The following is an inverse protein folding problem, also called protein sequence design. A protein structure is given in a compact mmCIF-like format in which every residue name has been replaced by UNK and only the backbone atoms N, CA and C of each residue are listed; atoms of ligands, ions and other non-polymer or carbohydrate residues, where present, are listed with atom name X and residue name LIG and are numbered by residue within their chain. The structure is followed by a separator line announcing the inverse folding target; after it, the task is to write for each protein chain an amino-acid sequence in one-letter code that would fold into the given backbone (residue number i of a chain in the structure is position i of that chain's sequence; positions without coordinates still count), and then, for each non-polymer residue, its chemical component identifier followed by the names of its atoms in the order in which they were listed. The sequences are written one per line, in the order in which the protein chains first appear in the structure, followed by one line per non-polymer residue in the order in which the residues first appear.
data_IF_720242613385
#
_entry.id   IF_720242613385
#
_cell.length_a   1.000
_cell.length_b   1.000
_cell.length_c   1.000
_cell.angle_alpha   90.00
_cell.angle_beta   90.00
_cell.angle_gamma   90.00
#
_symmetry.space_group_name_H-M   'P 1'
#
loop_
_entity.id
_entity.type
_entity.pdbx_description
1 polymer ?
#
# COMPACT_ATOMS: atom_id res chain seq x y z
N UNK A 1 -0.77 6.41 14.19
CA UNK A 1 0.01 7.88 13.70
C UNK A 1 -0.74 8.51 12.71
N UNK A 2 -0.89 8.55 11.79
CA UNK A 2 -1.91 9.07 10.56
C UNK A 2 -3.20 9.39 11.15
N UNK A 3 -3.96 8.76 11.86
CA UNK A 3 -5.34 8.83 11.93
C UNK A 3 -5.05 9.73 13.41
N UNK A 4 -3.99 9.63 14.12
CA UNK A 4 -4.06 10.40 15.26
C UNK A 4 -4.02 12.07 15.51
N UNK A 5 -2.77 12.21 14.32
CA UNK A 5 -2.39 13.18 13.18
C UNK A 5 -3.92 14.36 13.10
N UNK A 6 -4.44 13.60 12.26
CA UNK A 6 -5.18 13.86 11.60
C UNK A 6 -6.62 14.41 12.36
N UNK A 7 -7.19 13.70 13.50
CA UNK A 7 -8.14 13.50 13.83
C UNK A 7 -7.98 14.28 15.14
N UNK A 8 -7.03 14.87 16.25
CA UNK A 8 -6.55 16.25 16.44
C UNK A 8 -6.35 17.36 15.79
N UNK A 9 -6.08 17.49 14.90
CA UNK A 9 -6.28 18.57 13.80
C UNK A 9 -7.22 18.68 13.33
N UNK A 10 -8.54 18.10 13.07
CA UNK A 10 -9.59 18.59 13.18
C UNK A 10 -10.26 17.80 11.99
N UNK A 11 -9.00 17.12 10.96
CA UNK A 11 -9.11 17.13 9.13
C UNK A 11 -9.56 15.78 9.46
N UNK A 12 -10.55 15.42 8.19
CA UNK A 12 -11.49 14.21 8.35
C UNK A 12 -10.26 13.00 8.29
N UNK A 13 -10.03 11.83 9.47
CA UNK A 13 -9.10 10.88 8.79
C UNK A 13 -9.13 10.25 7.81
N UNK A 14 -10.81 9.85 6.88
CA UNK A 14 -10.42 9.33 5.58
C UNK A 14 -9.46 9.95 4.71
N UNK A 15 -9.34 11.45 4.54
CA UNK A 15 -8.29 11.58 3.45
C UNK A 15 -6.91 11.39 3.71
N UNK A 16 -6.12 11.48 4.39
CA UNK A 16 -5.07 10.93 4.71
C UNK A 16 -4.96 9.25 4.63
N UNK A 17 -5.71 8.88 5.56
CA UNK A 17 -5.87 7.49 5.55
C UNK A 17 -6.12 6.62 4.47
N UNK A 18 -6.83 7.48 3.21
CA UNK A 18 -7.10 6.73 2.06
C UNK A 18 -5.71 6.72 1.24
N UNK A 19 -5.39 8.50 1.33
CA UNK A 19 -4.32 8.84 0.38
C UNK A 19 -3.02 8.23 0.59
N UNK A 20 -2.60 7.89 2.36
CA UNK A 20 -1.36 7.16 2.43
C UNK A 20 -1.43 5.91 2.14
N UNK A 21 -2.58 5.16 2.62
CA UNK A 21 -2.92 3.73 2.14
C UNK A 21 -2.72 3.27 0.72
N UNK A 22 -3.48 4.07 -0.79
CA UNK A 22 -2.88 4.45 -1.54
C UNK A 22 -1.78 4.12 -2.30
N UNK A 23 -1.03 5.34 -1.74
CA UNK A 23 -0.03 6.16 -2.22
C UNK A 23 1.34 4.71 -1.76
N UNK A 24 1.56 3.81 -0.23
CA UNK A 24 2.27 3.00 -0.14
C UNK A 24 2.10 1.57 -1.37
N UNK A 25 0.88 1.47 -1.59
CA UNK A 25 1.08 0.54 -2.22
C UNK A 25 1.28 1.03 -3.98
N UNK A 26 1.17 2.22 -4.31
CA UNK A 26 1.65 2.56 -5.99
C UNK A 26 3.17 2.59 -5.82
N UNK A 27 3.85 3.53 -4.61
CA UNK A 27 5.00 3.33 -4.21
C UNK A 27 6.07 2.04 -4.45
N UNK A 28 5.67 0.64 -4.58
CA UNK A 28 6.04 -0.18 -4.86
C UNK A 28 6.86 -0.52 -6.37
N UNK A 29 5.99 0.03 -7.24
CA UNK A 29 6.06 0.00 -8.34
C UNK A 29 7.30 1.35 -8.86
N UNK A 30 7.21 2.01 -7.90
CA UNK A 30 8.66 3.15 -7.94
C UNK A 30 9.53 3.05 -7.30
N UNK A 31 9.71 1.78 -6.11
CA UNK A 31 10.74 1.00 -5.62
C UNK A 31 11.83 0.04 -5.79
N UNK A 32 12.88 0.50 -5.77
CA UNK A 32 14.12 -0.26 -6.34
C UNK A 32 14.33 -1.74 -5.79
N UNK A 33 13.86 -2.30 -5.10
CA UNK A 33 14.05 -2.72 -3.88
C UNK A 33 12.90 -3.95 -3.91
N UNK A 34 11.69 -3.47 -4.20
CA UNK A 34 10.11 -4.37 -4.41
C UNK A 34 10.22 -5.51 -5.20
N UNK A 35 9.83 -6.44 -4.64
CA UNK A 35 10.09 -7.30 -5.19
C UNK A 35 8.83 -7.45 -6.79
N UNK A 36 8.45 -6.68 -6.98
CA UNK A 36 7.93 -6.30 -8.60
C UNK A 36 8.31 -6.06 -9.34
N UNK A 37 9.21 -4.43 -8.85
CA UNK A 37 10.61 -4.13 -9.66
C UNK A 37 11.16 -5.17 -9.96
N UNK A 38 12.21 -6.33 -9.53
CA UNK A 38 12.96 -7.33 -9.33
C UNK A 38 12.54 -8.46 -10.42
N UNK A 39 11.02 -8.40 -10.48
CA UNK A 39 10.25 -9.19 -11.04
C UNK A 39 10.08 -8.99 -12.61
N UNK A 40 10.29 -7.47 -12.70
CA UNK A 40 9.26 -7.03 -13.91
C UNK A 40 11.26 -7.30 -14.77
N UNK A 41 12.14 -6.98 -14.08
CA UNK A 41 13.53 -6.87 -14.79
C UNK A 41 14.08 -7.76 -14.66
N UNK A 42 13.57 -9.17 -13.81
CA UNK A 42 14.32 -10.43 -14.27
C UNK A 42 13.43 -10.64 -15.26
N UNK A 43 11.92 -10.99 -15.74
CA UNK A 43 11.12 -10.80 -16.90
C UNK A 43 11.84 -10.52 -18.22
N UNK A 44 12.34 -9.49 -18.21
CA UNK A 44 13.06 -8.65 -19.31
C UNK A 44 13.91 -9.55 -19.98
N UNK A 45 14.92 -9.28 -18.78
CA UNK A 45 16.45 -10.27 -18.87
C UNK A 45 16.17 -11.61 -19.51
N UNK A 46 14.81 -12.61 -19.00
CA UNK A 46 14.53 -14.03 -18.96
C UNK A 46 13.95 -13.93 -20.46
N UNK A 47 13.49 -13.02 -21.00
CA UNK A 47 12.92 -12.65 -22.56
C UNK A 47 13.92 -12.24 -23.30
N UNK A 48 14.75 -12.08 -23.22
CA UNK A 48 15.99 -11.34 -24.07
C UNK A 48 16.23 -10.13 -24.15
N UNK A 49 15.35 -8.99 -23.19
CA UNK A 49 15.86 -7.66 -22.98
C UNK A 49 16.41 -7.19 -22.25
N UNK A 50 17.68 -7.74 -22.13
CA UNK A 50 18.95 -7.61 -20.90
C UNK A 50 19.17 -6.18 -20.92
N UNK A 51 18.76 -5.33 -22.22
CA UNK A 51 19.18 -4.18 -22.15
C UNK A 51 18.66 -3.36 -20.95
N UNK A 52 17.64 -4.09 -20.43
CA UNK A 52 16.36 -2.97 -19.60
C UNK A 52 17.26 -2.96 -18.61
N UNK A 53 17.70 -2.24 -17.86
CA UNK A 53 18.02 -1.57 -16.32
C UNK A 53 17.07 -1.14 -15.62
N UNK A 54 17.32 -1.68 -14.06
CA UNK A 54 16.51 -0.88 -13.30
C UNK A 54 16.38 0.51 -13.23
N UNK A 55 17.57 1.31 -13.61
CA UNK A 55 17.55 2.70 -13.89
C UNK A 55 16.57 3.11 -14.87
N UNK A 56 16.48 2.24 -15.99
CA UNK A 56 15.53 2.55 -17.10
C UNK A 56 14.06 2.76 -16.42
N UNK A 57 13.76 1.55 -16.20
CA UNK A 57 12.36 1.51 -15.24
C UNK A 57 12.11 2.20 -14.28
N UNK A 58 12.82 2.74 -13.54
CA UNK A 58 13.11 3.72 -12.29
C UNK A 58 12.75 4.98 -12.95
N UNK A 59 13.22 5.48 -14.01
CA UNK A 59 13.44 6.69 -14.62
C UNK A 59 11.58 7.33 -15.20
N UNK A 60 11.29 5.82 -15.64
CA UNK A 60 9.71 6.19 -15.90
C UNK A 60 8.32 5.94 -14.86
N UNK A 61 9.03 5.27 -14.21
CA UNK A 61 8.03 4.95 -13.07
C UNK A 61 8.00 5.89 -11.96
N UNK A 62 9.37 6.23 -11.26
CA UNK A 62 9.34 7.21 -10.17
C UNK A 62 8.67 8.06 -10.34
N UNK A 63 8.87 8.97 -11.73
CA UNK A 63 8.34 10.29 -11.62
C UNK A 63 6.78 10.26 -11.74
N UNK A 64 6.45 9.07 -12.89
CA UNK A 64 5.03 8.71 -12.78
C UNK A 64 4.09 8.74 -11.89
N UNK A 65 4.71 8.10 -11.21
CA UNK A 65 3.89 7.54 -9.62
C UNK A 65 4.15 8.76 -9.39
N UNK A 66 5.08 9.34 -8.52
CA UNK A 66 5.11 10.97 -7.84
C UNK A 66 4.31 11.46 -8.24
N UNK A 67 3.98 12.14 -9.69
CA UNK A 67 2.32 12.90 -10.40
C UNK A 67 1.25 12.27 -9.99
N UNK A 68 1.14 10.72 -9.99
CA UNK A 68 0.08 10.04 -9.57
C UNK A 68 -0.65 10.15 -7.99
N UNK A 69 0.05 9.82 -7.54
CA UNK A 69 0.10 9.79 -6.22
C UNK A 69 -0.24 11.72 -5.49
N UNK A 70 0.58 12.73 -6.12
CA UNK A 70 0.40 13.68 -5.47
C UNK A 70 -1.12 14.52 -6.19
N UNK A 71 -1.21 13.93 -7.30
CA UNK A 71 -2.76 14.28 -8.29
C UNK A 71 -4.18 13.32 -7.46
N UNK A 72 -3.72 12.76 -7.03
CA UNK A 72 -5.20 11.26 -6.46
C UNK A 72 -4.80 12.23 -4.48
N UNK A 73 -3.77 12.88 -4.20
CA UNK A 73 -3.67 13.14 -2.73
C UNK A 73 -4.56 14.51 -2.89
N UNK A 74 -4.48 15.37 -3.60
CA UNK A 74 -4.75 16.60 -4.36
C UNK A 74 -6.22 16.52 -4.27
N UNK A 75 -6.93 15.66 -5.35
CA UNK A 75 -8.18 16.03 -5.48
C UNK A 75 -8.92 14.79 -3.95
N UNK A 76 -8.35 14.02 -3.29
CA UNK A 76 -8.88 13.94 -2.04
C UNK A 76 -8.89 14.56 -0.66
N UNK A 77 -8.11 15.55 -1.32
CA UNK A 77 -8.27 16.86 -0.17
C UNK A 77 -9.36 17.31 0.19
N UNK A 78 -9.92 17.49 -1.21
CA UNK A 78 -11.53 17.99 -0.62
C UNK A 78 -12.33 17.31 -0.91
N UNK A 79 -12.17 16.02 -1.01
CA UNK A 79 -12.99 15.16 -0.64
C UNK A 79 -14.43 14.78 0.75
N UNK A 80 -15.30 14.79 0.14
CA UNK A 80 -15.91 14.52 1.57
C UNK A 80 -16.24 15.50 2.37
N UNK A 81 -17.63 16.03 3.46
CA UNK A 81 -17.31 16.67 4.24
C UNK A 81 -16.62 16.96 5.14
N UNK A 82 -16.82 18.35 6.11
CA UNK A 82 -15.38 18.49 7.02
C UNK A 82 -16.38 17.33 8.12
N UNK A 83 -15.18 17.01 9.34
CA UNK A 83 -15.17 16.15 10.30
C UNK A 83 -16.46 16.03 11.18
N UNK A 84 -16.53 17.85 11.26
CA UNK A 84 -17.44 18.55 12.04
C UNK A 84 -19.22 18.04 11.72
N UNK A 85 -18.51 18.12 10.47
CA UNK A 85 -19.87 18.09 9.55
C UNK A 85 -20.69 16.65 8.90
N UNK A 86 -19.84 15.64 9.34
CA UNK A 86 -20.06 14.55 8.76
C UNK A 86 -21.27 13.76 9.81
N UNK A 87 -22.03 13.04 9.27
CA UNK A 87 -23.15 12.52 9.70
C UNK A 87 -22.58 11.28 10.67
N UNK A 88 -21.54 10.26 10.22
CA UNK A 88 -21.57 9.18 10.95
C UNK A 88 -20.40 9.60 11.84
N UNK A 89 -19.69 10.27 11.64
CA UNK A 89 -19.00 11.33 12.96
C UNK A 89 -19.93 11.78 14.03
N UNK A 90 -20.62 12.45 13.97
CA UNK A 90 -21.80 13.36 14.65
C UNK A 90 -22.09 11.90 15.32
N UNK A 91 -22.75 10.83 14.79
CA UNK A 91 -23.61 9.76 15.15
C UNK A 91 -22.93 8.67 16.42
N UNK A 92 -21.75 8.52 16.02
CA UNK A 92 -20.56 7.54 16.84
C UNK A 92 -20.29 8.57 18.15
N UNK A 93 -19.86 10.23 18.17
CA UNK A 93 -20.06 10.87 19.08
C UNK A 93 -20.89 11.05 20.26
N UNK A 94 -21.89 11.27 19.27
CA UNK A 94 -23.28 11.10 20.68
C UNK A 94 -23.62 9.93 21.03
N UNK A 95 -23.27 8.79 20.64
CA UNK A 95 -23.40 7.69 20.99
C UNK A 95 -21.92 7.06 22.06
N UNK A 96 -21.53 8.00 22.34
CA UNK A 96 -20.04 7.65 23.17
C UNK A 96 -18.66 6.62 22.27
N UNK A 97 -19.03 6.77 21.62
CA UNK A 97 -18.20 5.55 20.60
C UNK A 97 -16.73 6.34 20.35
N UNK A 98 -17.18 7.48 20.25
CA UNK A 98 -15.44 8.61 19.61
C UNK A 98 -15.72 9.58 20.84
N UNK A 99 -14.54 9.67 21.60
CA UNK A 99 -13.92 11.04 22.05
C UNK A 99 -13.73 12.00 21.29
N UNK A 100 -13.88 13.67 21.68
CA UNK A 100 -14.19 14.80 21.09
C UNK A 100 -12.47 15.25 20.69
N UNK A 101 -12.16 15.40 19.62
CA UNK A 101 -10.17 15.69 19.48
C UNK A 101 -9.98 16.38 20.67
N UNK A 102 -8.91 15.80 21.43
CA UNK A 102 -8.30 16.57 22.27
C UNK A 102 -7.53 17.72 21.44
N UNK A 103 -7.71 18.96 22.57
CA UNK A 103 -6.52 19.72 21.75
C UNK A 103 -5.14 19.04 22.10
N UNK A 104 -3.85 19.28 20.99
CA UNK A 104 -2.62 19.23 21.89
C UNK A 104 -2.27 19.41 22.78
N UNK A 105 -2.30 18.77 24.04
CA UNK A 105 -1.86 19.07 25.26
C UNK A 105 -0.48 19.45 25.42
N UNK A 106 -0.19 20.78 25.74
CA UNK A 106 1.04 20.84 26.51
C UNK A 106 1.60 20.36 27.70
N UNK A 107 0.97 18.99 28.33
CA UNK A 107 1.54 18.11 29.18
C UNK A 107 2.94 17.43 28.94
N UNK A 108 3.68 17.56 29.85
CA UNK A 108 4.39 17.03 29.36
C UNK A 108 5.03 15.38 29.29
N UNK A 109 6.09 15.25 28.42
CA UNK A 109 5.92 13.74 27.78
C UNK A 109 6.56 12.83 28.78
N UNK A 110 5.58 11.83 28.89
CA UNK A 110 5.49 10.81 29.71
C UNK A 110 7.33 10.51 29.61
N UNK A 111 8.01 10.06 30.95
CA UNK A 111 9.35 9.19 30.63
C UNK A 111 9.70 8.07 29.86
N UNK A 112 10.38 8.09 28.84
CA UNK A 112 10.68 7.70 28.24
C UNK A 112 9.83 7.40 27.01
N UNK A 113 8.88 8.34 26.74
CA UNK A 113 8.53 8.52 25.55
C UNK A 113 9.56 9.30 24.29
N UNK A 114 10.56 10.07 24.53
CA UNK A 114 11.71 10.32 23.61
C UNK A 114 12.33 9.09 23.19
N UNK A 115 12.51 8.13 23.93
CA UNK A 115 13.82 6.84 23.93
C UNK A 115 12.79 6.17 23.06
N UNK A 116 11.50 5.90 23.10
CA UNK A 116 10.53 5.07 22.18
C UNK A 116 10.62 5.54 20.93
N UNK A 117 10.79 6.77 20.61
CA UNK A 117 10.64 7.49 19.58
C UNK A 117 11.70 7.33 18.61
N UNK A 118 12.98 7.39 19.40
CA UNK A 118 14.39 7.18 19.41
C UNK A 118 14.63 5.50 18.82
N UNK A 119 13.83 4.15 19.30
CA UNK A 119 13.86 3.03 19.42
C UNK A 119 13.25 2.71 17.87
N UNK A 120 12.14 3.03 17.66
CA UNK A 120 10.93 2.59 16.59
C UNK A 120 11.94 3.60 15.39
N UNK A 121 12.45 4.81 15.07
CA UNK A 121 13.15 5.58 14.35
C UNK A 121 14.56 4.61 13.93
N UNK A 122 15.50 4.22 15.00
CA UNK A 122 16.23 3.36 14.52
C UNK A 122 15.60 1.82 13.80
N UNK A 123 14.97 1.64 14.47
CA UNK A 123 14.01 0.12 13.63
C UNK A 123 13.80 0.88 12.28
N UNK A 124 13.08 1.70 11.74
CA UNK A 124 12.96 1.94 10.47
C UNK A 124 13.91 2.08 9.73
N UNK A 125 14.61 3.10 9.91
CA UNK A 125 16.35 2.81 9.45
C UNK A 125 16.82 1.11 9.21
N UNK A 126 17.12 1.10 10.22
CA UNK A 126 17.49 -0.44 10.06
C UNK A 126 16.43 -1.47 8.82
N UNK A 127 15.37 -1.39 8.80
CA UNK A 127 14.52 -1.98 7.95
C UNK A 127 15.12 -1.57 6.41
N UNK A 128 15.09 0.20 6.41
CA UNK A 128 15.58 0.72 4.88
C UNK A 128 16.98 0.24 4.70
N UNK A 129 17.96 0.21 5.59
CA UNK A 129 19.15 0.08 5.00
C UNK A 129 19.37 -1.22 4.78
N UNK A 130 18.72 -2.50 5.51
CA UNK A 130 18.74 -3.84 4.93
C UNK A 130 17.93 -4.01 3.95
N UNK A 131 16.73 -2.78 3.29
CA UNK A 131 16.35 -3.04 2.01
C UNK A 131 17.41 -2.94 0.75
N UNK A 132 18.46 -1.93 0.93
CA UNK A 132 19.48 -1.62 0.09
C UNK A 132 20.82 -2.23 0.06
N UNK A 133 20.94 -2.62 1.26
CA UNK A 133 22.11 -3.75 1.04
C UNK A 133 21.20 -5.16 1.82
N UNK A 134 21.27 -6.15 0.80
CA UNK A 134 20.54 -7.55 0.96
C UNK A 134 22.01 -8.65 1.57
N UNK A 135 23.21 -8.01 1.49
CA UNK A 135 24.08 -8.74 2.12
C UNK A 135 23.73 -8.95 3.93
N UNK A 136 23.37 -7.52 4.33
CA UNK A 136 23.44 -7.58 5.64
C UNK A 136 22.03 -8.43 6.42
N UNK A 137 21.57 -9.10 5.64
CA UNK A 137 20.24 -9.58 6.17
C UNK A 137 20.66 -11.07 5.08
N UNK A 138 21.50 -11.27 4.89
CA UNK A 138 22.30 -12.88 4.08
C UNK A 138 22.42 -13.40 5.47
N UNK A 139 22.02 -14.68 5.58
CA UNK A 139 22.45 -15.70 6.61
C UNK A 139 22.90 -16.98 5.93
N UNK A 140 24.21 -17.49 6.49
CA UNK A 140 24.52 -18.65 5.42
C UNK A 140 24.01 -18.58 4.05
N UNK A 141 24.43 -17.17 3.43
CA UNK A 141 24.41 -17.53 2.15
C UNK A 141 23.17 -17.25 1.45
N UNK A 142 22.12 -17.49 2.05
CA UNK A 142 20.56 -17.04 1.33
C UNK A 142 19.72 -15.82 2.15
N UNK A 143 19.68 -14.94 1.70
CA UNK A 143 19.14 -13.82 2.19
C UNK A 143 17.84 -13.82 2.60
N UNK A 144 17.37 -13.26 3.67
CA UNK A 144 16.04 -13.68 4.33
C UNK A 144 15.12 -12.35 3.83
N UNK A 145 13.59 -12.99 3.62
CA UNK A 145 13.10 -12.19 3.40
C UNK A 145 12.62 -10.75 3.93
N UNK A 146 12.36 -9.55 3.23
CA UNK A 146 12.16 -8.73 4.16
C UNK A 146 11.05 -8.59 4.89
N UNK A 147 10.12 -8.98 4.76
CA UNK A 147 9.17 -9.64 5.75
C UNK A 147 9.53 -9.85 6.71
N UNK A 148 9.88 -10.91 6.76
CA UNK A 148 10.77 -11.25 8.09
C UNK A 148 11.69 -10.57 8.69
N UNK A 149 12.08 -9.71 8.31
CA UNK A 149 13.51 -8.48 8.78
C UNK A 149 12.15 -7.75 9.43
N UNK A 150 11.54 -7.20 8.58
CA UNK A 150 10.13 -6.35 9.20
C UNK A 150 10.38 -7.12 10.55
N UNK A 151 9.33 -8.04 11.12
CA UNK A 151 8.86 -8.63 11.56
C UNK A 151 9.75 -8.64 13.20
N UNK A 152 11.10 -8.88 12.61
CA UNK A 152 12.31 -9.51 13.70
C UNK A 152 12.56 -7.75 13.98
N UNK A 153 12.90 -6.93 13.58
CA UNK A 153 13.34 -5.64 13.90
C UNK A 153 11.86 -4.64 14.66
N UNK A 154 10.76 -4.82 14.82
CA UNK A 154 9.50 -4.61 14.84
C UNK A 154 9.12 -5.21 15.90
N UNK A 155 9.68 -6.49 16.47
CA UNK A 155 9.54 -7.04 17.77
C UNK A 155 10.64 -6.74 18.37
N UNK A 156 11.86 -6.80 18.38
CA UNK A 156 13.00 -6.21 19.12
C UNK A 156 12.84 -4.38 19.48
N UNK A 157 11.99 -4.12 18.76
CA UNK A 157 11.84 -2.77 18.95
C UNK A 157 10.82 -2.61 20.00
N UNK A 158 10.11 -3.27 19.74
CA UNK A 158 8.82 -3.42 20.95
C UNK A 158 9.37 -3.85 21.99
N UNK A 159 10.27 -5.00 22.13
CA UNK A 159 10.70 -5.36 23.74
C UNK A 159 11.97 -4.52 24.05
N UNK A 160 12.65 -3.98 23.08
CA UNK A 160 13.51 -2.47 23.94
C UNK A 160 13.06 -1.63 24.61
N UNK A 161 11.21 -0.91 23.77
CA UNK A 161 10.69 -0.11 24.37
C UNK A 161 10.36 -0.64 25.49
N UNK A 162 9.40 -2.03 25.76
CA UNK A 162 9.03 -2.47 27.45
C UNK A 162 10.23 -2.33 28.29
N UNK A 163 11.42 -2.97 27.89
CA UNK A 163 12.18 -2.96 29.18
C UNK A 163 13.08 -1.60 29.22
N UNK A 164 12.84 -0.46 28.24
CA UNK A 164 13.70 0.84 28.79
C UNK A 164 13.24 1.82 28.93
N UNK A 165 11.55 1.89 28.30
CA UNK A 165 10.47 3.21 28.12
C UNK A 165 9.30 3.00 29.17
N UNK A 166 9.87 2.08 30.45
CA UNK A 166 8.93 2.06 31.66
C UNK A 166 7.77 2.18 30.79
N UNK A 167 7.21 1.71 30.14
CA UNK A 167 5.83 1.22 29.28
C UNK A 167 5.13 0.55 30.81
N UNK A 168 3.90 0.67 30.50
CA UNK A 168 2.75 0.66 31.22
C UNK A 168 1.47 -0.72 30.34
N UNK A 169 2.47 -1.85 30.65
CA UNK A 169 1.96 -3.04 29.66
C UNK A 169 0.23 -3.46 29.95
N UNK A 170 -0.50 -2.72 31.16
CA UNK A 170 -2.03 -2.78 31.55
C UNK A 170 -2.58 -1.55 30.69
N UNK A 171 -2.18 -0.48 30.44
CA UNK A 171 -2.44 0.56 29.63
C UNK A 171 -2.32 0.35 28.12
N UNK A 172 -1.06 0.17 27.96
CA UNK A 172 -0.70 -0.32 26.60
C UNK A 172 -1.58 -1.47 26.01
N UNK A 173 -2.33 -2.60 26.92
CA UNK A 173 -2.96 -3.69 26.17
C UNK A 173 -4.72 -3.07 26.27
N UNK A 174 -4.91 -2.39 26.45
CA UNK A 174 -6.66 -1.52 26.86
C UNK A 174 -5.93 -0.58 25.32
N UNK A 175 -5.06 -0.07 25.14
CA UNK A 175 -5.04 0.86 24.63
C UNK A 175 -6.34 0.70 23.41
N UNK A 176 -6.80 1.95 22.30
CA UNK A 176 -7.56 1.83 21.40
C UNK A 176 -6.88 1.24 19.82
N UNK A 177 -5.73 1.21 20.09
CA UNK A 177 -4.63 1.38 18.55
C UNK A 177 -4.30 -0.41 18.65
N UNK A 178 -4.08 -1.23 19.61
CA UNK A 178 -3.78 -2.11 19.84
C UNK A 178 -5.05 -2.82 19.43
N UNK A 179 -6.14 -2.64 20.30
CA UNK A 179 -7.45 -3.23 19.72
C UNK A 179 -7.96 -3.23 18.84
N UNK A 180 -7.76 -1.90 17.78
CA UNK A 180 -7.77 -2.19 16.46
C UNK A 180 -6.70 -2.70 15.42
N UNK A 181 -5.54 -2.71 15.90
CA UNK A 181 -4.84 -3.89 15.77
C UNK A 181 -5.03 -5.17 15.45
N UNK A 182 -5.52 -5.68 16.39
CA UNK A 182 -6.08 -7.06 16.64
C UNK A 182 -6.98 -7.62 15.83
N UNK A 183 -8.09 -6.24 15.13
CA UNK A 183 -9.30 -6.42 14.83
C UNK A 183 -8.56 -6.52 13.65
N UNK A 184 -7.80 -5.84 12.99
CA UNK A 184 -6.98 -5.58 11.54
C UNK A 184 -6.72 -7.30 11.24
N UNK A 185 -5.80 -7.70 12.44
CA UNK A 185 -5.28 -9.01 11.79
C UNK A 185 -6.16 -10.25 11.74
N UNK A 186 -7.36 -10.01 12.84
CA UNK A 186 -8.52 -11.25 12.12
C UNK A 186 -9.73 -10.86 10.55
N UNK A 187 -9.39 -9.35 10.72
CA UNK A 187 -10.02 -9.36 9.16
C UNK A 187 -9.26 -9.60 7.97
N UNK A 188 -7.58 -9.70 8.18
CA UNK A 188 -6.99 -9.81 7.01
C UNK A 188 -7.05 -11.40 7.10
N UNK A 189 -6.72 -12.09 8.03
CA UNK A 189 -6.89 -13.78 8.24
C UNK A 189 -7.88 -14.35 7.54
N UNK A 190 -9.14 -13.50 7.49
CA UNK A 190 -10.54 -14.30 7.51
C UNK A 190 -11.05 -13.79 5.86
N UNK A 191 -10.57 -12.52 5.35
CA UNK A 191 -11.16 -12.17 4.53
C UNK A 191 -10.02 -12.01 3.06
N UNK A 192 -8.52 -11.82 3.62
CA UNK A 192 -7.64 -12.14 2.38
C UNK A 192 -7.14 -13.54 2.22
N UNK A 193 -7.65 -14.25 3.13
CA UNK A 193 -7.12 -16.12 3.14
C UNK A 193 -8.87 -16.07 1.80
N UNK A 194 -9.56 -15.79 2.43
CA UNK A 194 -10.86 -16.43 1.21
C UNK A 194 -10.50 -15.82 0.09
N UNK A 195 -10.37 -14.66 -0.30
CA UNK A 195 -10.17 -13.82 -1.67
C UNK A 195 -8.52 -14.51 -2.00
N UNK A 196 -7.87 -14.91 -1.46
CA UNK A 196 -6.47 -15.60 -2.08
C UNK A 196 -6.87 -17.34 -3.24
N UNK A 197 -7.64 -18.36 -1.47
CA UNK A 197 -8.27 -19.67 -2.05
C UNK A 197 -9.16 -19.27 -3.22
N UNK A 198 -9.81 -18.39 -3.52
CA UNK A 198 -11.18 -18.03 -4.60
C UNK A 198 -10.53 -17.47 -5.71
N UNK A 199 -9.63 -17.35 -5.79
CA UNK A 199 -8.93 -16.75 -6.85
C UNK A 199 -7.92 -17.99 -7.21
N UNK A 200 -7.10 -18.73 -6.51
CA UNK A 200 -6.49 -19.62 -6.49
C UNK A 200 -6.67 -20.60 -7.12
N UNK A 201 -8.28 -21.28 -6.65
CA UNK A 201 -8.97 -22.09 -7.46
C UNK A 201 -9.72 -22.13 -8.76
N UNK A 202 -9.78 -20.39 -9.32
CA UNK A 202 -10.17 -19.97 -10.69
C UNK A 202 -8.92 -19.68 -11.26
N UNK A 203 -7.72 -19.56 -11.29
CA UNK A 203 -6.30 -18.74 -11.86
C UNK A 203 -6.22 -19.21 -13.32
N UNK A 204 -6.86 -20.21 -13.73
CA UNK A 204 -7.46 -20.59 -15.24
C UNK A 204 -8.03 -19.76 -15.93
N UNK A 205 -8.92 -19.28 -15.24
CA UNK A 205 -10.35 -18.43 -16.11
C UNK A 205 -9.63 -17.22 -16.30
N UNK A 206 -9.32 -16.78 -15.02
CA UNK A 206 -8.51 -15.39 -15.24
C UNK A 206 -7.40 -15.39 -16.54
N UNK A 207 -6.69 -16.05 -16.32
CA UNK A 207 -6.07 -16.02 -17.12
C UNK A 207 -6.23 -16.07 -18.93
N UNK A 208 -6.87 -16.98 -18.93
CA UNK A 208 -7.77 -17.36 -20.56
C UNK A 208 -8.09 -15.82 -20.77
N UNK A 209 -8.80 -15.05 -19.88
CA UNK A 209 -9.76 -13.62 -20.15
C UNK A 209 -8.74 -13.01 -20.33
N UNK A 210 -7.48 -12.57 -19.47
CA UNK A 210 -6.81 -11.49 -19.17
C UNK A 210 -6.29 -11.67 -20.79
N UNK A 211 -5.86 -12.69 -21.27
CA UNK A 211 -5.03 -13.33 -22.59
C UNK A 211 -5.96 -12.60 -23.86
N UNK A 212 -7.04 -12.87 -24.11
CA UNK A 212 -8.43 -12.42 -24.54
C UNK A 212 -8.24 -10.41 -24.64
N UNK A 213 -8.47 -10.18 -24.03
CA UNK A 213 -8.53 -8.92 -23.91
C UNK A 213 -7.45 -8.39 -24.23
N UNK A 214 -5.66 -8.64 -23.33
CA UNK A 214 -4.53 -7.80 -24.40
C UNK A 214 -4.75 -8.04 -26.26
N UNK A 215 -4.80 -8.76 -26.25
CA UNK A 215 -5.11 -9.46 -27.75
C UNK A 215 -5.85 -8.96 -28.74
N UNK A 216 -6.29 -7.94 -28.31
CA UNK A 216 -7.30 -7.09 -28.85
C UNK A 216 -6.90 -5.67 -29.19
N UNK A 217 -6.25 -4.91 -28.04
CA UNK A 217 -5.21 -3.69 -28.42
C UNK A 217 -4.49 -4.05 -27.15
N UNK A 218 -2.82 -3.35 -27.14
CA UNK A 218 -1.87 -3.42 -26.67
C UNK A 218 -2.55 -2.77 -25.05
N UNK A 219 -2.92 -1.22 -25.15
CA UNK A 219 -2.98 -0.50 -24.35
C UNK A 219 -4.09 -0.86 -23.42
N UNK A 220 -4.73 -1.89 -23.85
CA UNK A 220 -5.89 -2.47 -22.93
C UNK A 220 -5.25 -3.90 -21.37
N UNK A 221 -3.91 -3.94 -21.98
CA UNK A 221 -3.18 -4.77 -20.64
C UNK A 221 -3.33 -4.06 -19.95
N UNK A 222 -3.06 -2.75 -19.71
CA UNK A 222 -2.54 -2.14 -18.45
C UNK A 222 -4.20 -2.21 -17.33
N UNK A 223 -5.21 -2.48 -18.01
CA UNK A 223 -6.61 -3.05 -17.75
C UNK A 223 -6.91 -4.18 -16.91
N UNK A 224 -6.28 -5.16 -17.86
CA UNK A 224 -5.72 -6.81 -17.60
C UNK A 224 -4.95 -6.40 -16.24
N UNK A 225 -3.33 -5.85 -16.35
CA UNK A 225 -3.20 -5.62 -15.16
C UNK A 225 -3.55 -4.80 -13.52
N UNK A 226 -4.34 -4.05 -13.98
CA UNK A 226 -5.14 -4.12 -12.85
C UNK A 226 -6.05 -4.66 -12.11
N UNK A 227 -6.99 -4.91 -12.99
CA UNK A 227 -8.23 -6.18 -12.36
C UNK A 227 -7.24 -7.11 -11.90
N UNK A 228 -6.66 -7.55 -12.84
CA UNK A 228 -5.56 -8.94 -12.20
C UNK A 228 -4.64 -8.78 -10.60
N UNK A 229 -4.03 -7.38 -10.79
CA UNK A 229 -3.61 -7.25 -9.46
C UNK A 229 -4.55 -6.85 -8.34
N UNK A 230 -5.74 -6.54 -8.40
CA UNK A 230 -7.32 -6.30 -7.75
C UNK A 230 -7.32 -8.00 -6.90
N UNK A 231 -7.45 -8.86 -7.81
CA UNK A 231 -7.76 -10.32 -7.80
C UNK A 231 -6.61 -10.78 -7.38
N UNK A 232 -5.16 -10.94 -7.27
CA UNK A 232 -4.29 -11.67 -6.80
C UNK A 232 -3.98 -10.53 -5.52
N UNK A 233 -4.01 -9.44 -5.68
CA UNK A 233 -3.53 -9.28 -4.04
C UNK A 233 -2.39 -8.69 -3.95
N UNK A 234 -1.68 -8.61 -5.27
CA UNK A 234 -0.26 -8.82 -4.96
C UNK A 234 0.37 -8.40 -6.37
N UNK A 235 1.04 -6.80 -6.31
CA UNK A 235 2.10 -6.28 -7.36
C UNK A 235 2.57 -7.24 -7.87
N UNK A 236 3.62 -8.15 -7.16
CA UNK A 236 4.80 -9.06 -7.25
C UNK A 236 3.91 -10.50 -8.04
N UNK A 237 3.27 -10.75 -7.66
CA UNK A 237 2.40 -11.81 -8.25
C UNK A 237 1.72 -11.55 -9.53
N UNK A 238 1.52 -10.81 -9.42
CA UNK A 238 0.50 -9.95 -10.82
C UNK A 238 2.15 -9.98 -11.66
N UNK A 239 2.97 -9.29 -11.74
CA UNK A 239 4.09 -8.81 -12.32
C UNK A 239 4.62 -10.47 -12.93
N UNK A 240 4.70 -11.09 -11.80
CA UNK A 240 5.24 -12.67 -12.85
C UNK A 240 3.84 -13.21 -13.21
N UNK A 241 3.04 -13.59 -13.24
CA UNK A 241 2.42 -14.02 -13.59
C UNK A 241 1.45 -13.57 -14.97
N UNK A 242 1.25 -12.05 -15.34
CA UNK A 242 0.92 -11.33 -16.31
C UNK A 242 1.31 -10.75 -16.91
N UNK A 243 2.70 -10.36 -16.70
CA UNK A 243 3.66 -9.29 -17.80
C UNK A 243 4.28 -10.18 -18.69
N UNK A 244 4.50 -11.70 -18.42
CA UNK A 244 5.42 -12.92 -19.26
C UNK A 244 3.93 -12.71 -20.45
N UNK A 245 2.66 -12.56 -20.31
CA UNK A 245 1.65 -12.70 -21.60
C UNK A 245 1.91 -11.13 -22.24
N UNK A 246 2.29 -10.35 -21.78
CA UNK A 246 2.50 -9.23 -22.28
C UNK A 246 3.97 -9.63 -23.31
N UNK A 247 4.52 -9.93 -22.88
CA UNK A 247 5.86 -10.20 -23.76
C UNK A 247 5.86 -10.86 -24.47
N UNK A 248 4.71 -12.11 -24.76
CA UNK A 248 4.63 -13.12 -25.64
C UNK A 248 3.80 -12.50 -26.92
N UNK A 249 3.17 -11.65 -26.23
CA UNK A 249 2.22 -11.27 -27.36
C UNK A 249 2.48 -9.85 -28.09
N UNK A 250 4.18 -9.90 -28.30
CA UNK A 250 4.84 -8.33 -28.73
C UNK A 250 4.54 -7.28 -28.07
N UNK A 251 4.21 -6.72 -27.30
CA UNK A 251 3.90 -5.61 -26.71
C UNK A 251 5.55 -4.69 -26.16
N UNK A 252 5.73 -3.74 -26.88
CA UNK A 252 6.66 -3.07 -26.81
C UNK A 252 7.25 -3.09 -25.76
N UNK A 253 8.36 -3.29 -25.32
CA UNK A 253 9.29 -3.32 -23.94
C UNK A 253 8.60 -1.69 -22.91
N UNK A 254 9.04 -0.57 -23.69
CA UNK A 254 8.61 0.89 -23.44
C UNK A 254 7.17 1.10 -23.18
N UNK A 255 6.61 0.52 -23.71
CA UNK A 255 5.05 0.70 -23.31
C UNK A 255 4.57 -0.40 -21.97
N UNK A 256 5.48 -1.67 -21.96
CA UNK A 256 5.38 -2.68 -20.75
C UNK A 256 5.44 -1.67 -19.37
N UNK A 257 6.60 -0.57 -19.46
CA UNK A 257 7.22 -0.28 -18.52
C UNK A 257 6.61 0.98 -18.09
N UNK A 258 5.72 1.57 -19.17
CA UNK A 258 4.58 2.50 -19.34
C UNK A 258 3.26 2.12 -18.31
N UNK A 259 2.91 1.29 -18.96
CA UNK A 259 1.72 0.18 -18.18
C UNK A 259 2.11 -0.29 -16.63
N UNK A 260 3.26 -0.78 -15.60
CA UNK A 260 3.31 -1.54 -14.97
C UNK A 260 2.56 -0.66 -13.74
N UNK A 261 3.05 0.41 -13.58
CA UNK A 261 2.55 1.34 -12.34
C UNK A 261 0.82 0.61 -12.34
N UNK A 262 0.45 0.23 -13.34
CA UNK A 262 -1.23 -0.43 -13.46
C UNK A 262 -1.32 -1.98 -12.41
N UNK A 263 0.00 -2.81 -11.96
CA UNK A 263 -0.09 -3.53 -11.19
C UNK A 263 -0.78 -3.03 -9.73
N UNK A 264 -1.04 -1.65 -9.44
CA UNK A 264 -1.25 -1.32 -8.24
C UNK A 264 -2.59 -1.33 -8.14
N UNK A 265 -3.60 -1.57 -8.57
CA UNK A 265 -5.20 -2.30 -8.79
C UNK A 265 -5.63 -3.08 -7.14
N UNK A 266 -4.67 -2.99 -6.47
CA UNK A 266 -5.19 -3.74 -5.14
C UNK A 266 -5.93 -3.10 -4.09
N UNK A 267 -6.10 -2.16 -3.99
CA UNK A 267 -6.83 -1.01 -3.72
C UNK A 267 -8.78 -1.23 -4.45
N UNK A 268 -8.96 -1.21 -5.34
CA UNK A 268 -10.40 -1.51 -6.05
C UNK A 268 -10.99 -2.41 -5.45
N UNK A 269 -10.36 -3.70 -4.76
CA UNK A 269 -11.65 -4.54 -3.83
C UNK A 269 -10.80 -4.36 -2.52
N UNK A 270 -11.58 -3.69 -1.32
CA UNK A 270 -10.59 -3.54 -0.07
C UNK A 270 -10.47 -4.27 0.58
N UNK A 271 -9.98 -5.45 0.42
CA UNK A 271 -9.86 -7.07 1.02
C UNK A 271 -8.18 -6.68 1.36
N UNK A 272 -7.40 -5.98 0.69
CA UNK A 272 -6.08 -5.98 1.61
C UNK A 272 -5.38 -5.46 2.93
N UNK A 273 -4.53 -6.00 3.49
CA UNK A 273 -4.02 -5.80 4.88
C UNK A 273 -3.77 -4.43 5.23
N UNK A 274 -3.26 -3.45 4.32
CA UNK A 274 -3.73 -1.82 4.66
C UNK A 274 -4.77 -1.53 4.64
N UNK A 275 -5.96 -1.49 3.36
CA UNK A 275 -7.19 -1.11 3.63
C UNK A 275 -8.08 -1.32 4.52
N UNK A 276 -7.78 -2.85 5.12
CA UNK A 276 -8.76 -3.50 6.16
C UNK A 276 -8.04 -2.56 7.40
N UNK A 277 -6.79 -2.45 7.80
CA UNK A 277 -5.77 -1.92 9.08
C UNK A 277 -6.57 0.15 9.04
N UNK A 278 -6.60 0.10 7.70
CA UNK A 278 -7.18 1.80 7.71
C UNK A 278 -8.50 2.08 8.05
N UNK A 279 -9.86 1.08 7.96
CA UNK A 279 -10.80 1.20 8.26
C UNK A 279 -11.08 0.95 9.90
N UNK A 280 -10.34 -0.20 10.50
CA UNK A 280 -9.88 -0.60 11.55
C UNK A 280 -9.44 0.12 12.24
N UNK A 281 -8.29 1.23 12.08
CA UNK A 281 -7.71 2.32 12.74
C UNK A 281 -8.51 3.34 13.28
N UNK A 282 -9.31 3.81 12.02
CA UNK A 282 -10.17 5.18 12.08
C UNK A 282 -11.48 5.22 12.91
N UNK A 283 -11.82 5.48 14.24
CA UNK A 283 -12.59 5.22 15.24
C UNK A 283 -13.73 6.37 14.60
N UNK A 284 -13.61 7.30 14.12
CA UNK A 284 -14.47 8.46 13.27
C UNK A 284 -15.22 7.65 12.74
N UNK A 285 -14.95 6.78 12.31
CA UNK A 285 -15.91 5.71 11.34
C UNK A 285 -16.50 6.50 9.15
N UNK A 286 -15.24 7.59 9.34
CA UNK A 286 -15.08 8.53 8.42
C UNK A 286 -14.03 7.22 6.96
N UNK A 287 -13.58 6.84 7.29
CA UNK A 287 -12.54 5.70 6.26
C UNK A 287 -13.22 4.84 6.58
N UNK A 288 -13.64 4.42 5.76
CA UNK A 288 -14.85 2.96 5.24
C UNK A 288 -14.95 2.42 4.31
N UNK A 289 -15.71 0.68 4.47
CA UNK A 289 -15.94 0.24 3.25
C UNK A 289 -17.77 0.10 3.17
N UNK A 290 -18.30 0.63 1.85
CA UNK A 290 -19.74 1.22 1.91
C UNK A 290 -20.18 -0.33 1.96
N UNK A 291 -22.03 -0.41 1.91
CA UNK A 291 -22.80 -1.54 0.99
C UNK A 291 -22.27 -1.91 0.20
N UNK A 292 -21.68 -1.52 -0.82
CA UNK A 292 -21.56 -2.43 -2.33
C UNK A 292 -20.25 -2.72 -2.47
N UNK A 293 -19.41 -2.67 -1.31
CA UNK A 293 -17.84 -3.63 -1.25
C UNK A 293 -16.98 -1.95 -2.23
N UNK A 294 -17.69 -1.77 -3.56
CA UNK A 294 -16.67 -0.80 -3.96
C UNK A 294 -17.20 0.63 -3.86
N UNK A 295 -17.98 1.56 -3.07
CA UNK A 295 -18.14 1.95 -2.72
C UNK A 295 -17.61 2.11 -1.37
N UNK A 296 -15.71 2.75 -1.74
CA UNK A 296 -15.04 2.60 0.01
C UNK A 296 -13.90 3.57 -0.19
N UNK A 297 -13.53 4.50 0.85
CA UNK A 297 -12.74 5.62 1.06
C UNK A 297 -11.28 5.28 -0.22
N UNK A 298 -10.93 4.03 -0.53
CA UNK A 298 -10.04 4.21 -1.12
C UNK A 298 -9.78 3.86 -2.96
N UNK A 299 -11.26 3.66 -3.17
CA UNK A 299 -11.56 4.02 -4.74
C UNK A 299 -11.41 5.23 -5.20
N UNK A 300 -11.59 5.95 -5.31
CA UNK A 300 -11.72 7.58 -6.02
C UNK A 300 -10.51 7.83 -5.54
N UNK A 301 -9.15 7.98 -5.29
CA UNK A 301 -7.90 8.29 -4.58
C UNK A 301 -7.07 7.25 -5.82
N UNK A 302 -7.27 5.88 -5.31
CA UNK A 302 -6.89 5.05 -6.13
C UNK A 302 -6.46 4.85 -6.91
N UNK A 303 -8.03 5.23 -8.28
CA UNK A 303 -7.98 5.15 -9.14
C UNK A 303 -7.43 6.30 -10.11
N UNK A 304 -7.54 7.90 -9.55
CA UNK A 304 -6.41 9.03 -9.93
C UNK A 304 -5.35 8.61 -9.80
N UNK A 305 -4.93 8.02 -8.72
CA UNK A 305 -3.46 7.52 -8.79
C UNK A 305 -2.76 6.85 -9.76
N UNK A 306 -3.11 5.34 -10.52
CA UNK A 306 -3.19 4.58 -10.80
C UNK A 306 -3.07 5.08 -12.60
N UNK A 307 -4.54 6.11 -12.55
CA UNK A 307 -4.31 6.19 -14.40
C UNK A 307 -3.39 7.52 -14.32
N UNK A 308 -3.08 8.50 -13.42
CA UNK A 308 -2.06 9.87 -13.69
C UNK A 308 -1.15 8.76 -13.87
N UNK A 309 -0.62 7.94 -12.97
CA UNK A 309 0.44 6.96 -12.77
C UNK A 309 0.72 6.39 -14.34
N UNK A 310 -0.13 5.80 -15.25
CA UNK A 310 0.12 4.93 -15.89
C UNK A 310 0.25 6.23 -17.70
N UNK A 311 -0.89 7.08 -17.12
CA UNK A 311 -0.89 8.45 -18.46
C UNK A 311 0.56 9.17 -18.40
N UNK A 312 0.91 9.11 -17.47
CA UNK A 312 2.44 10.11 -17.49
C UNK A 312 3.49 9.06 -17.84
N UNK A 313 3.35 7.73 -17.23
CA UNK A 313 4.54 6.96 -17.91
C UNK A 313 4.43 6.69 -19.02
N UNK A 314 3.20 6.59 -19.72
CA UNK A 314 2.80 6.44 -20.89
C UNK A 314 3.34 7.92 -22.20
N UNK A 315 3.56 8.89 -21.47
CA UNK A 315 4.10 10.41 -22.11
C UNK A 315 5.97 10.25 -21.57
N UNK A 316 6.10 10.06 -21.02
CA UNK A 316 7.50 9.62 -20.40
C UNK A 316 8.21 8.84 -21.47
N UNK A 317 7.66 7.52 -21.63
CA UNK A 317 8.46 6.71 -22.85
C UNK A 317 7.99 7.30 -24.32
N UNK A 318 7.56 8.21 -24.74
CA UNK A 318 7.28 8.78 -25.47
C UNK A 318 8.38 10.10 -25.87
N UNK A 319 8.32 10.40 -25.13
CA UNK A 319 9.33 11.19 -24.60
C UNK A 319 10.95 10.57 -25.07
N UNK A 320 11.03 9.51 -24.93
CA UNK A 320 12.78 8.77 -25.46
C UNK A 320 12.65 8.14 -23.66
N UNK A 321 12.09 8.32 -22.67
CA UNK A 321 12.81 7.92 -21.74
C UNK A 321 12.40 6.47 -21.56
#
# INVERSE_FOLDING_TARGET
MIYEVAYSAGVRPERPMASATVAAQIGITACPISAATAALLGLFAAYGHAEVTLSSILMVTFPACLIGVLAGSFIYMFWGKELKDDPEYQRRLKAGLVEPPEAISDQPLPKGAKLSVGIFLLGVFLIVLTGFFPELRTIHGKPVSMSLVIEMVMLAGAALMVAFCHVNLDVASKSPTLRAGVVSVGAIFGIAWLADSFIGANKGFFMELAGDLAAQAPWLFAFVLFFMSALLTSQGATTRAIMPLGLTLGIPVPLMIAMFPAVNGLFFLPITGPALSAVSFDRSGTTKIGKYILNHSFQIPGIVMVVVSVVVAMLLTQLGL
#
